data_IF_183250286950
#
_entry.id   IF_183250286950
#
_cell.length_a   1.000
_cell.length_b   1.000
_cell.length_c   1.000
_cell.angle_alpha   90.00
_cell.angle_beta   90.00
_cell.angle_gamma   90.00
#
_symmetry.space_group_name_H-M   'P 1'
#
loop_
_entity.id
_entity.type
_entity.pdbx_description
1 polymer ?
#
# COMPACT_ATOMS: atom_id res chain seq x y z
N UNK A 1 -2.83 12.74 2.71
CA UNK A 1 -3.07 11.68 3.59
C UNK A 1 -2.69 10.34 2.71
N UNK A 2 -1.90 9.40 3.32
CA UNK A 2 -1.35 8.22 2.68
C UNK A 2 -2.48 7.28 2.30
N UNK A 3 -2.75 6.44 1.41
CA UNK A 3 -3.59 5.60 1.36
C UNK A 3 -2.90 4.24 1.23
N UNK A 4 -3.58 3.62 2.28
CA UNK A 4 -3.07 2.41 2.54
C UNK A 4 -4.10 0.99 2.79
N UNK A 5 -3.19 0.20 2.68
CA UNK A 5 -4.22 -1.34 2.06
C UNK A 5 -3.59 -2.16 3.14
N UNK A 6 -4.41 -3.04 3.79
CA UNK A 6 -3.79 -4.24 4.18
C UNK A 6 -3.40 -5.49 4.10
N UNK A 7 -2.50 -6.28 3.46
CA UNK A 7 -2.22 -7.44 3.03
C UNK A 7 -2.73 -8.76 3.53
N UNK A 8 -3.86 -8.33 4.66
CA UNK A 8 -4.16 -9.06 5.60
C UNK A 8 -5.47 -9.40 5.15
N UNK A 9 -6.57 -8.68 4.99
CA UNK A 9 -8.09 -8.47 5.08
C UNK A 9 -8.05 -7.84 3.68
N UNK A 10 -7.27 -6.96 3.10
CA UNK A 10 -7.48 -5.88 1.69
C UNK A 10 -8.41 -4.92 2.02
N UNK A 11 -8.55 -4.76 3.31
CA UNK A 11 -8.79 -3.33 3.71
C UNK A 11 -8.14 -1.89 3.37
N UNK A 12 -8.77 -0.94 2.60
CA UNK A 12 -8.39 -0.01 2.07
C UNK A 12 -8.52 1.43 3.34
N UNK A 13 -7.79 2.24 3.56
CA UNK A 13 -8.08 3.33 4.64
C UNK A 13 -6.80 4.42 4.11
N UNK A 14 -7.88 5.65 4.65
CA UNK A 14 -6.55 6.81 4.59
C UNK A 14 -5.79 7.28 5.86
N UNK A 15 -4.57 7.66 6.10
CA UNK A 15 -4.06 7.73 7.63
C UNK A 15 -3.14 9.10 7.07
N UNK A 16 -2.51 9.66 8.30
CA UNK A 16 -1.32 10.45 7.95
C UNK A 16 0.06 9.86 8.33
N UNK A 17 -0.26 8.55 9.34
CA UNK A 17 0.81 7.66 9.66
C UNK A 17 -0.22 6.55 10.15
N UNK A 18 -0.05 5.03 9.34
CA UNK A 18 -0.64 4.01 10.61
C UNK A 18 0.31 2.94 10.82
N UNK A 19 -0.02 1.98 11.74
CA UNK A 19 1.13 1.06 12.50
C UNK A 19 0.12 -0.32 12.13
N UNK A 20 -1.23 -0.02 12.47
CA UNK A 20 -2.22 -1.15 12.27
C UNK A 20 -3.56 -1.09 10.98
N UNK A 21 -4.11 -2.12 10.39
CA UNK A 21 -5.07 -2.36 10.27
C UNK A 21 -6.30 -1.89 10.71
N UNK A 22 -6.82 -0.68 10.69
CA UNK A 22 -8.51 -0.61 11.68
C UNK A 22 -9.39 -1.05 11.57
N UNK A 23 -9.40 -2.33 10.57
CA UNK A 23 -10.63 -3.12 10.34
C UNK A 23 -10.32 -4.70 11.08
N UNK A 24 -9.06 -5.27 11.03
CA UNK A 24 -8.42 -6.58 11.39
C UNK A 24 -7.63 -6.50 12.60
N UNK A 25 -7.29 -5.01 12.80
CA UNK A 25 -6.20 -5.20 13.67
C UNK A 25 -4.93 -5.45 13.82
N UNK A 26 -4.15 -6.19 12.74
CA UNK A 26 -3.06 -6.57 12.18
C UNK A 26 -2.35 -5.11 11.36
N UNK A 27 -0.92 -5.50 11.98
CA UNK A 27 0.22 -4.49 11.08
C UNK A 27 0.81 -4.96 10.08
N UNK A 28 -0.21 -5.65 9.23
CA UNK A 28 -0.17 -5.94 7.89
C UNK A 28 -0.64 -4.89 7.22
N UNK A 29 0.10 -3.52 6.79
CA UNK A 29 -0.50 -2.61 6.06
C UNK A 29 0.91 -1.98 4.77
N UNK A 30 0.52 -1.71 3.53
CA UNK A 30 1.23 -1.35 2.89
C UNK A 30 0.62 0.33 2.23
N UNK A 31 1.91 0.80 1.93
CA UNK A 31 0.77 1.89 1.06
C UNK A 31 1.22 1.84 -0.06
N UNK A 32 -0.58 1.82 -0.86
CA UNK A 32 -1.27 1.60 -1.72
C UNK A 32 -0.05 2.91 -2.82
N UNK A 33 0.37 1.93 -3.58
CA UNK A 33 1.18 2.94 -4.82
C UNK A 33 0.43 3.33 -6.09
N UNK A 34 0.38 4.56 -5.77
CA UNK A 34 -0.23 4.97 -7.58
C UNK A 34 -0.16 4.56 -9.08
N UNK A 35 -1.07 4.20 -9.75
CA UNK A 35 -0.24 4.13 -11.03
C UNK A 35 1.26 4.56 -11.87
N UNK A 36 1.33 5.54 -11.18
CA UNK A 36 2.75 6.03 -11.60
C UNK A 36 3.95 5.51 -11.07
N UNK A 37 3.83 5.11 -9.48
CA UNK A 37 4.99 4.61 -9.21
C UNK A 37 4.72 2.83 -9.52
N UNK A 38 3.89 1.99 -9.80
CA UNK A 38 3.64 1.10 -10.33
C UNK A 38 4.49 0.60 -11.56
N UNK A 39 4.22 1.63 -12.49
CA UNK A 39 4.54 1.82 -13.72
C UNK A 39 6.36 2.18 -13.58
N UNK A 40 6.37 3.08 -12.77
CA UNK A 40 8.15 3.07 -12.99
C UNK A 40 8.58 2.16 -12.60
N UNK A 41 8.15 0.83 -11.45
CA UNK A 41 8.82 -0.08 -10.78
C UNK A 41 8.70 -1.44 -11.69
N UNK A 42 7.64 -1.25 -12.74
CA UNK A 42 7.43 -2.44 -13.70
C UNK A 42 8.91 -2.15 -14.81
N UNK A 43 8.99 -0.47 -15.32
CA UNK A 43 9.97 -0.35 -16.10
C UNK A 43 11.44 -0.59 -15.81
N UNK A 44 11.68 -0.73 -14.68
CA UNK A 44 12.87 -0.57 -13.75
C UNK A 44 13.22 -2.67 -14.05
N UNK A 45 11.51 -2.98 -13.72
CA UNK A 45 11.90 -4.62 -13.57
C UNK A 45 12.49 -4.92 -15.18
N UNK A 46 11.73 -4.39 -15.68
CA UNK A 46 11.92 -5.40 -17.74
C UNK A 46 12.73 -4.36 -18.06
N UNK A 47 13.66 -2.98 -17.74
CA UNK A 47 14.84 -2.63 -18.67
C UNK A 47 15.99 -3.38 -18.43
N UNK A 48 16.20 -4.40 -18.09
CA UNK A 48 17.63 -5.86 -18.10
C UNK A 48 17.57 -6.18 -19.28
#
# INVERSE_FOLDING_TARGET
>A
MIKYICTNCNYRFNAQEAIDCPYCGKEKIEKEKNATELLEEVEQILGN
#
